data_IF_812892426966
#
_entry.id   IF_812892426966
#
_cell.length_a   1.000
_cell.length_b   1.000
_cell.length_c   1.000
_cell.angle_alpha   90.00
_cell.angle_beta   90.00
_cell.angle_gamma   90.00
#
_symmetry.space_group_name_H-M   'P 1'
#
loop_
_entity.id
_entity.type
_entity.pdbx_description
1 polymer ?
#
# COMPACT_ATOMS: atom_id res chain seq x y z
N UNK A 1 -17.66 53.11 43.60
CA UNK A 1 -18.98 52.26 44.09
C UNK A 1 -20.09 52.84 42.37
N UNK A 2 -20.19 51.51 41.58
CA UNK A 2 -20.22 50.34 41.86
C UNK A 2 -19.72 49.53 40.43
N UNK A 3 -19.06 47.80 40.81
CA UNK A 3 -19.03 46.83 39.58
C UNK A 3 -19.85 45.65 39.22
N UNK A 4 -19.72 45.71 37.82
CA UNK A 4 -20.71 44.62 37.43
C UNK A 4 -21.79 44.37 37.08
N UNK A 5 -22.30 43.38 36.11
CA UNK A 5 -21.49 42.22 35.52
C UNK A 5 -21.93 42.06 34.22
N UNK A 6 -20.47 40.90 33.91
CA UNK A 6 -20.34 40.61 32.42
C UNK A 6 -21.35 39.53 32.32
N UNK A 7 -21.79 39.66 30.80
CA UNK A 7 -22.51 38.50 30.41
C UNK A 7 -21.95 38.58 28.26
N UNK A 8 -20.80 37.84 27.96
CA UNK A 8 -20.87 36.48 27.64
C UNK A 8 -21.55 36.05 26.46
N UNK A 9 -21.35 35.57 25.49
CA UNK A 9 -21.94 34.65 23.97
C UNK A 9 -21.88 35.37 22.97
N UNK A 10 -20.28 35.48 22.26
CA UNK A 10 -20.47 33.83 21.22
C UNK A 10 -20.36 34.30 19.86
N UNK A 11 -19.80 34.59 18.81
CA UNK A 11 -20.04 34.05 17.38
C UNK A 11 -20.45 32.69 17.46
N UNK A 12 -21.83 32.53 16.75
CA UNK A 12 -21.86 31.14 16.04
C UNK A 12 -21.16 30.88 14.62
N UNK A 13 -19.83 30.39 15.23
CA UNK A 13 -19.60 29.13 14.33
C UNK A 13 -19.17 28.88 13.25
N UNK A 14 -17.64 29.80 12.54
CA UNK A 14 -17.11 28.92 11.12
C UNK A 14 -17.23 27.58 11.42
N UNK A 15 -18.43 27.32 10.65
CA UNK A 15 -17.96 25.29 10.43
C UNK A 15 -17.14 25.48 9.17
N UNK A 16 -15.62 25.76 9.42
CA UNK A 16 -14.78 24.92 8.89
C UNK A 16 -15.41 23.49 8.84
N UNK A 17 -15.92 23.35 7.32
CA UNK A 17 -15.84 21.50 7.23
C UNK A 17 -14.72 21.52 8.13
N UNK A 18 -14.36 20.42 8.78
CA UNK A 18 -13.22 19.32 9.68
C UNK A 18 -12.95 19.29 8.57
N UNK A 19 -11.62 19.20 7.49
CA UNK A 19 -11.18 18.40 6.13
C UNK A 19 -10.95 17.21 7.14
N UNK A 20 -11.89 16.42 7.29
CA UNK A 20 -12.00 14.60 7.34
C UNK A 20 -11.01 14.41 7.12
N UNK A 21 -9.59 13.59 6.82
CA UNK A 21 -8.87 13.64 6.22
C UNK A 21 -9.29 13.26 4.91
N UNK A 22 -8.99 13.33 3.87
CA UNK A 22 -9.83 12.17 3.15
C UNK A 22 -8.99 11.31 2.28
N UNK A 23 -8.53 10.26 3.86
CA UNK A 23 -7.74 8.62 3.79
C UNK A 23 -8.16 8.31 2.52
N UNK A 24 -7.41 8.17 1.90
CA UNK A 24 -7.24 7.97 0.31
C UNK A 24 -7.12 6.58 0.66
N UNK A 25 -8.40 4.96 0.49
CA UNK A 25 -8.08 3.98 0.47
C UNK A 25 -7.05 3.52 0.05
N UNK A 26 -6.66 2.82 0.93
CA UNK A 26 -5.10 1.70 0.81
C UNK A 26 -5.36 0.39 0.00
N UNK A 27 -5.03 0.15 -0.94
CA UNK A 27 -5.72 -0.93 -2.17
C UNK A 27 -4.02 -1.93 -1.66
N UNK A 28 -4.45 -3.13 -1.81
CA UNK A 28 -3.31 -4.08 -1.50
C UNK A 28 -3.39 -4.65 -2.87
N UNK A 29 -2.16 -4.18 -3.56
CA UNK A 29 -1.79 -5.19 -5.39
C UNK A 29 -1.02 -5.98 -4.85
N UNK A 30 -1.15 -7.49 -5.64
CA UNK A 30 -0.31 -8.76 -6.28
C UNK A 30 0.65 -8.69 -7.20
N UNK A 31 1.95 -8.16 -7.06
CA UNK A 31 2.36 -7.33 -8.67
C UNK A 31 3.64 -8.86 -9.01
N UNK A 32 3.08 -9.48 -10.16
CA UNK A 32 4.24 -10.63 -10.47
C UNK A 32 4.72 -9.84 -11.52
N UNK A 33 6.33 -9.61 -11.34
CA UNK A 33 7.21 -9.36 -12.01
C UNK A 33 8.20 -10.67 -12.69
N UNK A 34 8.48 -10.07 -14.00
CA UNK A 34 9.10 -10.91 -14.68
C UNK A 34 10.76 -10.96 -15.02
N UNK A 35 11.78 -11.61 -15.25
CA UNK A 35 13.41 -11.73 -15.07
C UNK A 35 13.29 -10.90 -16.42
N UNK A 36 13.74 -9.67 -16.13
CA UNK A 36 14.47 -8.94 -17.03
C UNK A 36 16.20 -8.60 -16.60
N UNK A 37 16.80 -7.70 -17.22
CA UNK A 37 18.20 -7.21 -17.38
C UNK A 37 18.01 -6.22 -16.28
N UNK A 38 18.44 -6.16 -15.04
CA UNK A 38 18.71 -4.85 -14.41
C UNK A 38 17.76 -5.47 -13.08
N UNK A 39 16.72 -6.05 -13.53
CA UNK A 39 15.46 -5.68 -12.19
C UNK A 39 16.21 -6.04 -10.71
N UNK A 40 17.28 -6.77 -10.18
CA UNK A 40 17.46 -6.97 -9.07
C UNK A 40 17.33 -7.65 -8.13
N UNK A 41 16.12 -8.53 -9.31
CA UNK A 41 16.39 -10.01 -8.52
C UNK A 41 17.48 -11.34 -8.47
N UNK A 42 17.33 -12.03 -7.77
CA UNK A 42 18.71 -12.68 -7.29
C UNK A 42 18.68 -13.86 -8.50
N UNK A 43 20.12 -14.45 -8.35
CA UNK A 43 20.59 -15.47 -9.88
C UNK A 43 19.58 -16.64 -9.94
N UNK A 44 18.80 -17.30 -11.09
CA UNK A 44 18.77 -18.21 -11.03
C UNK A 44 16.58 -18.00 -10.66
N UNK A 45 16.18 -16.90 -10.29
CA UNK A 45 15.20 -16.56 -10.05
C UNK A 45 14.28 -16.20 -11.53
N UNK A 46 12.98 -16.84 -12.25
CA UNK A 46 12.63 -16.57 -13.26
C UNK A 46 11.52 -14.80 -13.31
N UNK A 47 11.20 -14.35 -11.91
CA UNK A 47 10.26 -13.38 -12.00
C UNK A 47 10.21 -13.32 -9.79
N UNK A 48 9.52 -12.67 -9.70
CA UNK A 48 8.59 -12.09 -8.26
C UNK A 48 7.21 -12.29 -8.21
N UNK A 49 6.89 -12.37 -6.86
CA UNK A 49 5.37 -11.91 -6.62
C UNK A 49 5.66 -10.96 -5.42
N UNK A 50 5.64 -9.55 -5.61
CA UNK A 50 5.29 -8.46 -4.86
C UNK A 50 3.90 -7.86 -4.37
N UNK A 51 4.07 -8.30 -3.11
CA UNK A 51 2.98 -7.34 -2.13
C UNK A 51 2.80 -6.38 -1.92
N UNK A 52 2.02 -5.13 -2.56
CA UNK A 52 2.22 -3.83 -2.45
C UNK A 52 1.01 -3.21 -2.33
N UNK A 53 1.07 -1.75 -0.97
CA UNK A 53 0.48 -1.74 -0.51
C UNK A 53 0.60 -0.16 -1.33
N UNK A 54 -0.79 0.49 -2.21
CA UNK A 54 -0.58 1.62 -2.46
C UNK A 54 -2.20 2.39 -2.26
N UNK A 55 -1.92 4.05 -2.35
CA UNK A 55 -2.71 4.67 -1.73
C UNK A 55 -3.35 5.10 -3.53
N UNK A 56 -4.88 5.22 -3.64
CA UNK A 56 -5.22 5.24 -4.84
C UNK A 56 -6.64 6.05 -4.91
N UNK A 57 -6.98 6.68 -4.98
CA UNK A 57 -8.45 7.20 -5.65
C UNK A 57 -9.13 6.31 -6.11
N UNK A 58 -8.98 5.46 -7.22
CA UNK A 58 -9.29 4.18 -7.53
C UNK A 58 -8.80 2.88 -7.61
N UNK A 59 -9.22 2.19 -7.70
CA UNK A 59 -8.12 0.29 -8.30
C UNK A 59 -7.19 0.50 -9.05
N UNK A 60 -8.10 1.11 -10.51
CA UNK A 60 -7.43 1.22 -11.55
C UNK A 60 -6.23 2.15 -11.93
N UNK A 61 -6.51 3.39 -11.38
CA UNK A 61 -5.38 4.61 -10.94
C UNK A 61 -4.00 3.87 -10.08
N UNK A 62 -4.06 3.14 -8.48
CA UNK A 62 -3.17 2.93 -8.52
C UNK A 62 -2.81 1.62 -8.94
N UNK A 63 -3.23 0.74 -10.24
CA UNK A 63 -2.54 0.05 -10.62
C UNK A 63 -1.20 0.80 -11.58
N UNK A 64 -2.38 1.80 -12.60
CA UNK A 64 -1.15 2.27 -13.46
C UNK A 64 0.22 3.09 -12.91
N UNK A 65 -0.44 3.45 -11.57
CA UNK A 65 1.00 4.70 -10.83
C UNK A 65 1.93 3.42 -10.54
N UNK A 66 1.27 2.39 -9.91
CA UNK A 66 2.59 1.05 -9.78
C UNK A 66 3.12 0.29 -10.86
N UNK A 67 2.46 0.04 -11.45
CA UNK A 67 3.26 -0.58 -13.21
C UNK A 67 3.78 0.88 -13.97
N UNK A 68 3.71 2.01 -13.31
CA UNK A 68 4.89 3.31 -13.96
C UNK A 68 6.16 2.93 -13.03
N UNK A 69 5.70 3.17 -11.85
CA UNK A 69 6.68 3.40 -10.35
C UNK A 69 7.66 2.14 -10.94
N UNK A 70 7.13 0.91 -11.08
CA UNK A 70 8.20 -0.16 -11.68
C UNK A 70 8.89 0.09 -12.53
N UNK A 71 7.62 0.21 -13.31
CA UNK A 71 8.98 0.49 -15.14
C UNK A 71 10.48 1.52 -14.75
N UNK A 72 10.00 2.64 -14.26
CA UNK A 72 10.53 3.47 -14.09
C UNK A 72 12.09 3.19 -13.19
N UNK A 73 11.44 1.82 -11.98
CA UNK A 73 12.48 0.92 -11.05
C UNK A 73 13.32 0.13 -12.11
N UNK A 74 13.06 -0.30 -13.49
CA UNK A 74 13.60 -1.27 -14.14
C UNK A 74 12.83 -2.57 -14.67
N UNK A 75 11.84 -2.31 -13.73
CA UNK A 75 11.00 -3.83 -13.41
C UNK A 75 10.21 -4.14 -14.46
N UNK A 76 9.91 -5.50 -14.69
CA UNK A 76 8.53 -5.47 -15.46
C UNK A 76 7.88 -6.13 -15.14
N UNK A 77 6.50 -5.87 -14.66
CA UNK A 77 5.43 -6.07 -14.02
C UNK A 77 4.95 -7.22 -15.51
N UNK A 78 4.36 -8.10 -15.29
CA UNK A 78 3.94 -9.27 -16.02
C UNK A 78 2.18 -9.07 -15.69
N UNK A 79 2.10 -9.47 -14.65
CA UNK A 79 0.73 -9.27 -13.53
C UNK A 79 0.24 -8.37 -12.92
N UNK A 80 -0.52 -7.19 -12.59
CA UNK A 80 -1.52 -7.15 -11.44
C UNK A 80 -2.77 -7.47 -10.84
N UNK A 81 -2.36 -8.10 -10.05
CA UNK A 81 -4.04 -8.76 -8.89
C UNK A 81 -4.36 -7.37 -8.06
N UNK A 82 -5.66 -7.13 -8.23
CA UNK A 82 -6.12 -6.07 -6.91
C UNK A 82 -6.90 -7.54 -6.12
N UNK A 83 -6.71 -7.32 -4.50
CA UNK A 83 -7.06 -7.82 -3.98
C UNK A 83 -7.73 -7.07 -3.05
N UNK A 84 -8.30 -5.65 -3.08
CA UNK A 84 -9.26 -4.87 -2.64
C UNK A 84 -8.73 -3.88 -1.18
N UNK A 85 -9.42 -3.56 -0.96
CA UNK A 85 -9.19 -2.10 0.34
C UNK A 85 -8.90 -2.85 1.46
N UNK A 86 -8.09 -2.41 2.33
CA UNK A 86 -7.80 -2.68 3.88
C UNK A 86 -9.55 -2.65 4.39
N UNK A 87 -10.40 -1.54 4.45
CA UNK A 87 -11.96 -1.81 4.97
C UNK A 87 -12.29 -3.24 4.54
N UNK A 88 -12.39 -3.40 3.17
CA UNK A 88 -13.01 -4.95 2.48
C UNK A 88 -12.34 -6.43 3.34
N UNK A 89 -10.93 -6.18 3.48
CA UNK A 89 -10.33 -7.36 3.75
C UNK A 89 -10.73 -7.32 5.49
N UNK A 90 -10.84 -6.32 6.16
CA UNK A 90 -11.21 -6.28 7.82
C UNK A 90 -12.77 -6.45 7.76
N UNK A 91 -13.72 -6.59 6.61
CA UNK A 91 -15.29 -6.54 6.87
C UNK A 91 -15.43 -8.31 6.46
N UNK A 92 -14.21 -8.85 5.74
CA UNK A 92 -14.26 -10.14 5.05
C UNK A 92 -13.56 -10.76 6.72
N UNK A 93 -13.25 -10.11 7.65
CA UNK A 93 -12.81 -11.07 8.69
C UNK A 93 -10.89 -11.36 9.01
N UNK A 94 -10.17 -10.58 7.97
CA UNK A 94 -8.84 -11.02 7.91
C UNK A 94 -8.44 -9.87 9.05
N UNK A 95 -7.45 -10.79 9.54
CA UNK A 95 -6.72 -9.97 10.81
C UNK A 95 -5.63 -9.35 10.01
N UNK A 96 -5.32 -8.30 9.81
CA UNK A 96 -4.09 -7.13 9.73
C UNK A 96 -3.52 -6.76 10.80
N UNK A 97 -2.54 -7.10 11.18
CA UNK A 97 -1.93 -6.53 12.00
C UNK A 97 -1.17 -4.98 12.24
N UNK A 98 -0.78 -4.46 13.10
CA UNK A 98 -0.45 -3.51 13.35
C UNK A 98 0.94 -3.08 12.16
N UNK A 99 1.32 -3.59 12.25
CA UNK A 99 2.96 -3.50 11.57
C UNK A 99 2.45 -3.47 9.65
N UNK A 100 1.34 -3.77 9.32
CA UNK A 100 0.99 -3.75 8.39
C UNK A 100 -0.04 -2.70 7.82
N UNK A 101 -0.54 -2.66 8.89
CA UNK A 101 -1.47 -1.17 8.96
C UNK A 101 -0.58 0.04 9.01
N UNK A 102 0.78 0.20 9.56
CA UNK A 102 1.57 1.17 9.71
C UNK A 102 1.94 1.04 8.16
N UNK A 103 2.70 -0.07 7.46
CA UNK A 103 2.88 0.06 6.20
C UNK A 103 2.02 1.13 5.20
N UNK A 104 0.32 0.57 5.27
CA UNK A 104 -0.48 1.23 4.58
C UNK A 104 -0.65 2.40 4.96
N UNK A 105 -0.48 3.12 5.97
CA UNK A 105 -0.50 4.42 6.50
C UNK A 105 0.61 5.29 6.39
N UNK A 106 1.73 4.43 6.12
CA UNK A 106 2.83 5.19 4.96
C UNK A 106 2.71 5.37 3.50
N UNK A 107 1.85 4.41 3.02
CA UNK A 107 1.66 4.23 1.57
C UNK A 107 0.75 5.61 2.09
N UNK A 108 -0.39 5.65 2.41
CA UNK A 108 -1.07 6.61 2.35
C UNK A 108 -0.57 7.90 2.69
N UNK A 109 -0.06 8.19 3.21
CA UNK A 109 0.49 9.65 4.03
C UNK A 109 1.92 10.17 2.72
N UNK A 110 2.18 9.10 2.31
CA UNK A 110 3.51 9.25 1.26
C UNK A 110 3.25 9.46 -0.30
N UNK A 111 1.95 8.73 -0.42
CA UNK A 111 1.08 8.72 -1.92
C UNK A 111 2.25 7.50 -2.51
N UNK A 112 2.75 6.87 -2.21
CA UNK A 112 3.52 6.00 -2.28
C UNK A 112 3.34 4.39 -2.39
N UNK A 113 4.03 3.33 -3.20
CA UNK A 113 4.10 2.09 -3.46
C UNK A 113 4.84 1.50 -1.98
N UNK A 114 4.24 0.90 -1.20
CA UNK A 114 5.18 0.18 0.07
C UNK A 114 5.32 -1.19 -0.36
N UNK A 115 6.20 -1.94 -1.03
CA UNK A 115 6.50 -3.49 -0.56
C UNK A 115 6.15 -3.94 0.53
N UNK A 116 5.32 -4.90 0.99
CA UNK A 116 4.96 -5.75 2.00
C UNK A 116 5.52 -6.78 2.14
N UNK A 117 5.85 -7.47 1.12
CA UNK A 117 6.37 -9.29 1.02
C UNK A 117 6.87 -9.13 -0.66
N UNK A 118 8.20 -9.93 -0.54
CA UNK A 118 8.80 -9.80 -2.10
C UNK A 118 8.65 -11.59 -1.78
N UNK A 119 8.51 -12.04 -2.81
CA UNK A 119 8.70 -13.68 -3.03
C UNK A 119 9.20 -14.21 -4.60
N UNK A 120 10.24 -14.17 -4.62
CA UNK A 120 11.32 -14.63 -6.06
C UNK A 120 11.02 -15.84 -6.51
N UNK A 121 10.81 -15.72 -7.63
CA UNK A 121 9.86 -17.33 -8.35
C UNK A 121 11.11 -17.72 -9.09
N UNK A 122 11.21 -18.89 -8.93
CA UNK A 122 12.35 -19.98 -9.35
C UNK A 122 12.05 -20.78 -10.05
N UNK A 123 12.07 -20.95 -11.63
CA UNK A 123 12.07 -21.96 -12.33
C UNK A 123 12.40 -23.05 -12.72
N UNK A 124 12.70 -24.05 -11.51
CA UNK A 124 12.65 -25.20 -11.02
C UNK A 124 12.23 -25.61 -9.56
N UNK A 125 10.93 -25.27 -8.94
CA UNK A 125 10.79 -26.27 -7.77
C UNK A 125 9.74 -27.07 -8.26
N UNK A 126 10.45 -27.96 -8.79
CA UNK A 126 10.28 -29.46 -8.02
C UNK A 126 10.98 -29.53 -7.82
N UNK A 127 11.70 -29.71 -6.66
CA UNK A 127 12.70 -30.51 -5.34
C UNK A 127 14.40 -30.00 -6.22
N UNK A 128 14.65 -29.16 -4.82
CA UNK A 128 16.28 -29.33 -4.61
C UNK A 128 16.02 -29.31 -3.11
N UNK A 129 16.34 -30.49 -2.26
CA UNK A 129 16.81 -31.01 -1.08
C UNK A 129 18.33 -31.11 -0.95
N UNK A 130 19.07 -29.99 -0.32
CA UNK A 130 20.48 -29.73 0.00
C UNK A 130 20.34 -29.89 1.56
N UNK A 131 20.16 -30.58 2.04
CA UNK A 131 20.78 -30.32 3.95
C UNK A 131 22.77 -31.22 3.29
N UNK A 132 23.01 -30.35 4.28
CA UNK A 132 24.23 -30.61 5.16
C UNK A 132 25.05 -29.63 5.89
N UNK A 133 24.77 -29.25 6.95
CA UNK A 133 26.15 -28.94 7.91
C UNK A 133 25.89 -29.07 9.05
#
# INVERSE_FOLDING_TARGET
MIAGPRRSCRPPSITCPKAEPMTKPVYTLLVEVGRKAGDGLPDGSTGAGLLCYTSGKDEAEAVRETVAILKDAGLAPLDVTGYGTLEERLAEGQDIPEEERALMARAEAEDSVIVAQMEPLFKGASCADDGDD
#
